data_IF_764885050066
#
_entry.id   IF_764885050066
#
_cell.length_a   1.000
_cell.length_b   1.000
_cell.length_c   1.000
_cell.angle_alpha   90.00
_cell.angle_beta   90.00
_cell.angle_gamma   90.00
#
_symmetry.space_group_name_H-M   'P 1'
#
loop_
_entity.id
_entity.type
_entity.pdbx_description
1 polymer ?
#
# COMPACT_ATOMS: atom_id res chain seq x y z
N UNK A 1 3.54 -16.11 28.85
CA UNK A 1 3.87 -14.89 28.88
C UNK A 1 3.11 -14.24 27.25
N UNK A 2 1.68 -13.31 27.63
CA UNK A 2 1.16 -12.72 26.46
C UNK A 2 2.00 -11.46 26.02
N UNK A 3 2.88 -11.12 25.19
CA UNK A 3 3.04 -9.95 24.81
C UNK A 3 1.86 -8.91 24.64
N UNK A 4 1.93 -7.69 24.76
CA UNK A 4 1.40 -6.80 24.64
C UNK A 4 1.01 -6.61 22.93
N UNK A 5 -0.33 -6.85 22.96
CA UNK A 5 -0.52 -6.47 21.27
C UNK A 5 -0.44 -4.91 21.14
N UNK A 6 -0.20 -4.35 20.79
CA UNK A 6 0.18 -2.92 20.76
C UNK A 6 -0.95 -2.98 19.48
N UNK A 7 -2.22 -2.79 19.90
CA UNK A 7 -3.36 -2.45 18.81
C UNK A 7 -2.99 -0.96 18.30
N UNK A 8 -2.00 -0.77 17.31
CA UNK A 8 -2.48 0.63 16.87
C UNK A 8 -3.72 0.77 16.27
N UNK A 9 -4.24 1.85 16.87
CA UNK A 9 -5.44 2.12 16.26
C UNK A 9 -5.48 3.04 15.44
N UNK A 10 -5.58 2.23 14.06
CA UNK A 10 -5.51 2.88 12.92
C UNK A 10 -6.98 3.64 12.14
N UNK A 11 -7.17 4.46 12.76
CA UNK A 11 -8.40 5.35 12.45
C UNK A 11 -9.18 5.10 11.12
N UNK A 12 -8.14 5.05 10.22
CA UNK A 12 -8.43 5.16 8.46
C UNK A 12 -8.42 3.65 8.03
N UNK A 13 -8.38 2.87 9.07
CA UNK A 13 -8.68 1.24 8.69
C UNK A 13 -10.26 1.01 8.96
N UNK A 14 -11.20 0.37 8.03
CA UNK A 14 -12.32 -0.06 8.73
C UNK A 14 -13.02 -1.22 9.77
N UNK A 15 -13.24 -0.99 10.11
CA UNK A 15 -13.80 -2.11 11.53
C UNK A 15 -14.37 -3.16 10.61
N UNK A 16 -14.88 -3.41 9.66
CA UNK A 16 -15.74 -4.59 8.64
C UNK A 16 -15.63 -4.27 7.39
N UNK A 17 -15.19 -5.13 6.71
CA UNK A 17 -15.27 -5.10 4.94
C UNK A 17 -14.11 -4.37 4.79
N UNK A 18 -14.59 -3.35 3.63
CA UNK A 18 -13.48 -2.69 2.94
C UNK A 18 -13.51 -0.86 2.72
N UNK A 19 -13.51 -0.13 2.27
CA UNK A 19 -13.55 1.81 2.69
C UNK A 19 -12.90 2.21 1.71
N UNK A 20 -12.82 3.13 0.77
CA UNK A 20 -12.37 4.06 -0.09
C UNK A 20 -11.45 4.94 0.77
N UNK A 21 -10.24 4.69 0.79
CA UNK A 21 -9.55 6.36 1.54
C UNK A 21 -9.12 7.38 0.42
N UNK A 22 -9.28 8.28 0.93
CA UNK A 22 -8.92 9.64 0.02
C UNK A 22 -7.49 9.50 0.04
N UNK A 23 -6.59 9.47 -1.14
CA UNK A 23 -5.24 9.65 -0.78
C UNK A 23 -4.45 10.93 -0.73
N UNK A 24 -3.32 11.14 0.08
CA UNK A 24 -2.46 12.45 0.38
C UNK A 24 -3.57 12.70 1.85
N UNK A 25 -4.41 12.11 2.14
CA UNK A 25 -4.63 12.73 3.60
C UNK A 25 -4.13 11.89 4.69
N UNK A 26 -3.96 10.59 5.01
CA UNK A 26 -3.68 9.77 5.97
C UNK A 26 -1.73 8.88 5.11
N UNK A 27 -2.04 8.36 4.04
CA UNK A 27 -1.26 8.04 2.86
C UNK A 27 -1.18 8.60 1.32
N UNK A 28 -0.53 8.40 1.38
CA UNK A 28 -0.31 8.59 -0.73
C UNK A 28 -0.29 6.86 -0.89
N UNK A 29 -0.68 6.28 -2.23
CA UNK A 29 -0.32 5.28 -2.80
C UNK A 29 0.39 4.95 -4.15
N UNK A 30 0.79 3.72 -4.49
CA UNK A 30 1.26 3.34 -5.76
C UNK A 30 0.56 2.10 -6.18
N UNK A 31 0.03 2.21 -7.16
CA UNK A 31 -0.78 0.85 -7.72
C UNK A 31 -0.12 0.29 -8.77
N UNK A 32 0.51 -0.99 -8.73
CA UNK A 32 0.80 -1.91 -10.17
C UNK A 32 0.14 -3.12 -10.01
N UNK A 33 -0.05 -3.13 -11.37
CA UNK A 33 -1.23 -4.80 -11.72
C UNK A 33 -0.17 -5.68 -11.42
N UNK A 34 -1.10 -7.10 -11.74
CA UNK A 34 -0.96 -8.23 -12.41
C UNK A 34 0.60 -8.60 -11.40
N UNK A 35 1.07 -10.04 -11.84
CA UNK A 35 2.27 -10.49 -11.46
C UNK A 35 3.76 -9.26 -11.13
N UNK A 36 3.60 -8.08 -11.85
CA UNK A 36 4.76 -7.27 -11.58
C UNK A 36 4.39 -6.91 -10.23
N UNK A 37 3.09 -6.72 -9.96
CA UNK A 37 3.11 -5.76 -8.67
C UNK A 37 3.47 -6.81 -7.30
N UNK A 38 3.12 -8.58 -7.86
CA UNK A 38 3.25 -9.37 -7.26
C UNK A 38 4.52 -9.36 -6.78
N UNK A 39 5.41 -9.30 -7.40
CA UNK A 39 7.14 -9.00 -7.40
C UNK A 39 7.82 -8.52 -7.27
N UNK A 40 6.97 -7.17 -6.74
CA UNK A 40 7.95 -5.79 -6.34
C UNK A 40 7.41 -6.33 -4.67
N UNK A 41 6.17 -6.47 -4.23
CA UNK A 41 5.95 -6.85 -3.37
C UNK A 41 6.56 -7.99 -2.59
N UNK A 42 6.40 -8.94 -3.03
CA UNK A 42 7.93 -9.99 -2.53
C UNK A 42 9.42 -9.69 -2.18
N UNK A 43 9.63 -8.87 -3.20
CA UNK A 43 11.00 -8.07 -3.56
C UNK A 43 11.26 -7.13 -1.98
N UNK A 44 10.09 -6.48 -1.93
CA UNK A 44 10.08 -5.69 -0.76
C UNK A 44 10.21 -6.27 0.68
N UNK A 45 9.36 -7.09 0.91
CA UNK A 45 9.84 -8.26 2.26
C UNK A 45 10.76 -9.01 2.45
N UNK A 46 11.30 -9.38 1.54
CA UNK A 46 12.77 -10.06 1.19
C UNK A 46 13.70 -8.66 2.08
N UNK A 47 13.82 -7.51 1.22
CA UNK A 47 14.99 -6.49 1.12
C UNK A 47 14.25 -5.78 3.08
N UNK A 48 13.23 -6.12 3.23
CA UNK A 48 13.05 -5.54 5.09
C UNK A 48 12.52 -6.35 5.77
N UNK A 49 12.65 -7.65 5.97
CA UNK A 49 13.10 -8.80 6.68
C UNK A 49 11.51 -8.65 7.18
N UNK A 50 10.36 -9.08 6.19
CA UNK A 50 9.08 -9.28 6.14
C UNK A 50 8.34 -7.62 6.73
N UNK A 51 8.93 -6.73 6.84
CA UNK A 51 7.90 -5.51 7.13
C UNK A 51 8.33 -4.25 6.22
N UNK A 52 7.69 -4.40 4.96
CA UNK A 52 8.09 -3.62 3.92
C UNK A 52 6.91 -2.37 4.52
N UNK A 53 6.52 -2.09 5.14
CA UNK A 53 5.27 -1.55 5.60
C UNK A 53 3.96 -2.27 4.35
N UNK A 54 3.03 -1.43 4.82
CA UNK A 54 1.37 -1.53 4.63
C UNK A 54 1.12 -1.80 2.68
N UNK A 55 0.92 -2.99 2.09
CA UNK A 55 0.23 -3.44 1.24
C UNK A 55 -1.06 -4.08 0.91
N UNK A 56 -1.66 -3.38 0.26
CA UNK A 56 -2.79 -4.23 -0.10
C UNK A 56 -3.01 -4.80 -1.46
N UNK A 57 -3.45 -6.21 -1.93
CA UNK A 57 -4.01 -6.92 -3.01
C UNK A 57 -5.52 -7.48 -3.25
N UNK A 58 -5.89 -6.73 -4.70
CA UNK A 58 -7.24 -7.61 -5.22
C UNK A 58 -7.26 -8.43 -5.72
N UNK A 59 -8.34 -9.16 -5.15
CA UNK A 59 -7.62 -10.28 -6.13
C UNK A 59 -8.35 -10.63 -7.63
N UNK A 60 -9.35 -9.73 -7.60
CA UNK A 60 -10.53 -9.32 -8.99
C UNK A 60 -9.41 -8.60 -9.98
N UNK A 61 -10.93 -7.90 -11.11
CA UNK A 61 -10.04 -7.17 -11.79
C UNK A 61 -8.55 -7.17 -12.44
N UNK A 62 -7.86 -6.21 -12.37
CA UNK A 62 -6.49 -6.09 -13.06
C UNK A 62 -5.41 -6.59 -11.81
N UNK A 63 -5.84 -7.05 -10.70
CA UNK A 63 -4.89 -7.81 -9.55
C UNK A 63 -4.33 -6.58 -9.08
N UNK A 64 -4.91 -5.66 -8.40
CA UNK A 64 -3.70 -4.05 -8.62
C UNK A 64 -3.33 -4.51 -7.26
N UNK A 65 -2.16 -4.28 -6.66
CA UNK A 65 -1.06 -4.54 -6.11
C UNK A 65 -0.78 -2.68 -5.12
N UNK A 66 -1.54 -2.28 -4.06
CA UNK A 66 -1.23 -0.65 -3.43
C UNK A 66 -0.30 -0.97 -2.58
N UNK A 67 0.86 -0.14 -2.54
CA UNK A 67 1.75 0.12 -2.00
C UNK A 67 1.19 1.52 -0.93
N UNK A 68 0.93 1.77 0.13
CA UNK A 68 0.82 3.19 0.96
C UNK A 68 1.90 3.24 1.22
N UNK A 69 1.99 4.52 0.98
CA UNK A 69 3.41 5.78 1.18
C UNK A 69 2.77 6.49 2.23
N UNK A 70 3.91 7.51 2.60
CA UNK A 70 3.65 8.43 3.61
C UNK A 70 2.97 9.81 2.69
N UNK A 71 2.32 9.69 3.22
CA UNK A 71 1.02 11.32 2.74
C UNK A 71 2.25 12.04 1.57
N UNK A 72 1.91 12.59 0.61
CA UNK A 72 2.25 14.05 0.12
C UNK A 72 4.33 13.09 -0.18
N UNK A 73 4.24 11.99 0.04
CA UNK A 73 6.23 11.26 -0.92
C UNK A 73 5.81 10.92 -2.05
N UNK A 74 4.70 11.27 -3.02
CA UNK A 74 4.78 10.22 -4.36
C UNK A 74 4.49 11.79 -5.38
N UNK A 75 4.35 12.70 -4.85
CA UNK A 75 4.52 14.02 -5.79
C UNK A 75 5.96 14.49 -6.08
N UNK A 76 6.22 14.92 -7.16
CA UNK A 76 7.21 15.29 -7.88
C UNK A 76 7.87 14.00 -7.94
N UNK A 77 8.12 13.16 -8.38
CA UNK A 77 8.95 11.50 -8.09
C UNK A 77 8.33 11.04 -9.66
N UNK A 78 9.19 11.04 -11.06
CA UNK A 78 9.04 10.55 -11.94
C UNK A 78 9.19 8.50 -11.58
N UNK A 79 7.61 8.19 -11.32
CA UNK A 79 7.23 7.02 -11.35
C UNK A 79 7.56 6.18 -12.68
N UNK A 80 7.97 5.04 -12.66
CA UNK A 80 8.18 4.19 -13.98
C UNK A 80 6.87 3.62 -14.64
N UNK A 81 6.88 3.19 -15.92
CA UNK A 81 5.95 2.87 -16.54
C UNK A 81 4.83 1.82 -15.96
N UNK A 82 3.86 1.51 -15.73
CA UNK A 82 2.90 0.44 -14.97
C UNK A 82 2.48 0.98 -13.22
N UNK A 83 3.71 2.07 -12.75
CA UNK A 83 3.42 2.17 -11.45
C UNK A 83 2.55 3.71 -11.50
N UNK A 84 1.31 3.33 -10.61
CA UNK A 84 0.22 4.85 -10.74
C UNK A 84 0.32 5.13 -9.78
N UNK A 85 0.53 6.40 -9.41
CA UNK A 85 0.70 7.27 -8.24
C UNK A 85 -0.65 7.37 -7.85
N UNK A 86 -0.76 7.29 -6.42
CA UNK A 86 -2.56 7.70 -6.24
C UNK A 86 -1.77 9.15 -4.73
N UNK A 87 -2.43 10.62 -5.24
CA UNK A 87 -2.29 11.33 -4.25
C UNK A 87 -3.37 12.46 -4.29
N UNK A 88 -2.54 13.14 -3.19
CA UNK A 88 -3.53 15.09 -3.67
C UNK A 88 -2.90 16.03 -4.47
N UNK A 89 -1.97 15.68 -5.28
CA UNK A 89 -1.63 16.39 -6.22
C UNK A 89 -3.08 17.21 -6.55
N UNK A 90 -2.22 19.02 -6.90
CA UNK A 90 -3.56 20.25 -7.49
C UNK A 90 -4.78 19.46 -8.47
N UNK A 91 -5.87 19.33 -8.66
CA UNK A 91 -6.58 18.83 -9.89
C UNK A 91 -6.90 17.63 -9.91
N UNK A 92 -6.16 16.47 -8.85
CA UNK A 92 -6.03 15.32 -9.04
C UNK A 92 -6.96 15.09 -7.65
N UNK A 93 -8.47 13.88 -7.38
CA UNK A 93 -8.63 13.46 -6.29
C UNK A 93 -8.73 12.21 -6.61
N UNK A 94 -7.89 11.01 -6.02
CA UNK A 94 -7.60 10.19 -5.82
C UNK A 94 -8.16 8.98 -4.83
N UNK A 95 -8.70 7.65 -5.06
CA UNK A 95 -9.15 7.01 -3.46
C UNK A 95 -8.09 5.33 -3.64
N UNK A 96 -7.88 5.21 -2.49
CA UNK A 96 -7.20 4.21 -2.08
C UNK A 96 -8.25 3.28 -1.62
N UNK A 97 -8.67 1.41 -2.22
CA UNK A 97 -9.23 0.55 -1.29
C UNK A 97 -8.74 0.25 -0.19
N UNK A 98 -9.25 -0.01 0.81
CA UNK A 98 -8.41 0.20 2.44
C UNK A 98 -8.95 -1.16 2.99
N UNK A 99 -8.96 -2.88 3.09
CA UNK A 99 -9.62 -3.73 3.86
C UNK A 99 -9.72 -3.70 5.30
N UNK A 100 -10.91 -4.00 6.21
CA UNK A 100 -10.23 -3.91 7.54
C UNK A 100 -9.34 -5.15 7.79
N UNK A 101 -8.62 -5.52 8.46
CA UNK A 101 -7.31 -6.08 9.04
C UNK A 101 -8.22 -7.62 9.59
N UNK A 102 -9.65 -7.29 9.66
CA UNK A 102 -10.06 -9.19 9.97
C UNK A 102 -10.92 -8.96 9.37
N UNK A 103 -11.83 -10.27 9.23
CA UNK A 103 -13.38 -10.74 8.74
C UNK A 103 -13.15 -10.52 6.75
N UNK A 104 -14.92 -10.19 6.57
CA UNK A 104 -14.55 -11.07 5.67
C UNK A 104 -14.04 -9.89 4.41
N UNK A 105 -13.06 -9.72 3.93
CA UNK A 105 -13.06 -8.16 2.85
C UNK A 105 -12.79 -8.15 1.54
N UNK A 106 -12.84 -9.44 1.03
CA UNK A 106 -13.20 -9.96 -0.18
C UNK A 106 -13.51 -9.17 -1.21
N UNK A 107 -13.46 -8.42 -2.26
CA UNK A 107 -11.89 -8.59 -3.17
C UNK A 107 -10.71 -8.40 -2.65
N UNK A 108 -10.64 -7.51 -1.59
CA UNK A 108 -9.24 -7.10 -1.30
C UNK A 108 -8.62 -7.86 0.24
N UNK A 109 -7.14 -7.68 0.89
CA UNK A 109 -6.53 -8.38 1.12
C UNK A 109 -5.28 -7.71 1.89
N UNK A 110 -5.05 -7.26 2.67
CA UNK A 110 -3.89 -6.66 3.47
C UNK A 110 -2.62 -8.31 2.86
N UNK A 111 -1.92 -7.94 2.26
CA UNK A 111 -0.72 -8.72 1.73
C UNK A 111 0.58 -8.51 2.89
N UNK A 112 0.65 -7.05 3.44
CA UNK A 112 1.52 -6.98 4.29
C UNK A 112 0.53 -5.81 5.53
N UNK A 113 0.04 -5.87 6.55
CA UNK A 113 -0.64 -5.21 7.29
C UNK A 113 -0.34 -4.17 7.91
N UNK A 114 -0.32 -3.24 8.43
CA UNK A 114 0.38 -2.12 8.75
C UNK A 114 0.89 -2.32 10.07
N UNK A 115 1.87 -2.00 10.42
CA UNK A 115 2.58 -2.83 11.89
C UNK A 115 3.05 -1.14 12.73
N UNK A 116 2.97 0.07 12.41
CA UNK A 116 2.42 1.11 13.06
C UNK A 116 2.07 2.38 12.51
N UNK A 117 1.45 3.36 12.75
CA UNK A 117 0.66 4.51 12.36
C UNK A 117 1.87 5.42 11.55
N UNK A 118 3.26 5.14 11.44
CA UNK A 118 4.10 5.96 10.75
C UNK A 118 5.22 4.86 10.38
N UNK A 119 5.32 3.67 10.01
CA UNK A 119 5.41 2.66 9.29
C UNK A 119 4.72 2.63 8.17
N UNK A 120 5.07 3.51 7.22
CA UNK A 120 5.01 3.05 5.35
C UNK A 120 5.72 2.46 4.57
N UNK A 121 5.55 1.89 3.39
CA UNK A 121 6.52 1.24 2.03
C UNK A 121 7.26 2.80 2.33
N UNK A 122 8.52 2.44 2.55
CA UNK A 122 9.69 3.43 1.46
C UNK A 122 9.78 4.37 0.14
N UNK A 123 9.53 5.79 -0.15
CA UNK A 123 9.12 5.52 -1.51
C UNK A 123 10.21 5.70 -2.74
N UNK A 124 11.62 5.83 -1.66
CA UNK A 124 12.76 5.59 -2.87
C UNK A 124 12.97 4.02 -2.80
N UNK A 125 12.69 3.07 -2.01
CA UNK A 125 13.08 1.52 -2.36
C UNK A 125 12.10 1.05 -2.54
N UNK A 126 10.36 1.52 -3.02
CA UNK A 126 9.76 1.39 -3.57
C UNK A 126 10.05 1.64 -4.81
N UNK A 127 10.45 2.73 -5.32
CA UNK A 127 10.67 3.23 -7.11
C UNK A 127 12.06 2.25 -7.33
N UNK A 128 13.11 2.50 -6.87
CA UNK A 128 14.62 1.53 -6.62
C UNK A 128 13.49 0.22 -7.11
N UNK A 129 12.83 -0.21 -6.42
CA UNK A 129 12.66 -1.72 -7.17
C UNK A 129 11.92 -2.01 -8.38
N UNK A 130 10.95 -1.13 -8.20
CA UNK A 130 10.17 -1.24 -9.80
C UNK A 130 10.90 -0.93 -11.10
N UNK A 131 11.66 0.32 -10.61
CA UNK A 131 13.18 -0.30 -11.59
C UNK A 131 13.81 -1.33 -12.25
N UNK A 132 13.84 -2.13 -11.05
CA UNK A 132 14.64 -3.40 -11.08
C UNK A 132 13.62 -4.41 -11.58
N UNK A 133 12.43 -4.42 -11.76
CA UNK A 133 11.69 -5.34 -12.34
C UNK A 133 10.97 -4.67 -13.28
N UNK A 134 11.11 -3.97 -13.89
CA UNK A 134 11.23 -3.81 -15.34
C UNK A 134 9.82 -3.12 -16.14
N UNK A 135 8.96 -2.48 -14.62
CA UNK A 135 7.74 -1.92 -15.14
C UNK A 135 7.52 -0.76 -15.38
#
# INVERSE_FOLDING_TARGET
MNAPSCHANFEWIPVSGFQLRKAGVQFDAVRVDGDDGRRVADLLECMTGGDPGPVVVEANGRRGVYFLLPPGSTPGRAWPPGAMPFNACRGTVSYVPVPALGGHTWPLSWRCPPTAADRFVHPVLLRSTLLAVGC
#
